data_IF_932676691739
#
_entry.id   IF_932676691739
#
_cell.length_a   1.000
_cell.length_b   1.000
_cell.length_c   1.000
_cell.angle_alpha   90.00
_cell.angle_beta   90.00
_cell.angle_gamma   90.00
#
_symmetry.space_group_name_H-M   'P 1'
#
loop_
_entity.id
_entity.type
_entity.pdbx_description
1 polymer ?
#
# COMPACT_ATOMS: atom_id res chain seq x y z
N UNK A 1 24.53 -13.10 10.99
CA UNK A 1 24.69 -11.44 11.00
C UNK A 1 24.04 -11.21 9.62
N UNK A 2 22.50 -9.82 10.15
CA UNK A 2 21.40 -10.21 9.37
C UNK A 2 21.82 -9.56 7.73
N UNK A 3 21.95 -9.72 6.50
CA UNK A 3 21.83 -9.35 5.38
C UNK A 3 20.79 -8.07 5.17
N UNK A 4 21.01 -7.04 6.01
CA UNK A 4 20.08 -5.81 6.08
C UNK A 4 20.03 -5.25 4.49
N UNK A 5 19.52 -5.59 3.51
CA UNK A 5 19.73 -5.55 1.80
C UNK A 5 18.78 -4.27 1.70
N UNK A 6 19.52 -2.89 2.12
CA UNK A 6 18.95 -1.50 1.47
C UNK A 6 18.88 -1.88 -0.10
N UNK A 7 17.83 -2.63 -0.69
CA UNK A 7 17.61 -2.22 -1.71
C UNK A 7 17.15 -0.51 -2.09
N UNK A 8 17.59 0.17 -2.68
CA UNK A 8 17.48 1.65 -3.39
C UNK A 8 16.34 0.93 -3.97
N UNK A 9 14.97 1.60 -3.10
CA UNK A 9 13.85 1.72 -3.73
C UNK A 9 13.65 2.60 -4.67
N UNK A 10 13.82 2.06 -6.19
CA UNK A 10 13.80 2.95 -7.16
C UNK A 10 12.31 3.41 -6.98
N UNK A 11 12.38 4.83 -7.78
CA UNK A 11 11.24 5.96 -7.35
C UNK A 11 9.96 5.02 -8.22
N UNK A 12 9.66 4.35 -9.04
CA UNK A 12 8.75 3.14 -9.43
C UNK A 12 7.88 2.51 -8.13
N UNK A 13 8.93 1.94 -7.10
CA UNK A 13 8.35 1.48 -6.55
C UNK A 13 8.00 2.36 -5.05
N UNK A 14 8.36 3.10 -4.84
CA UNK A 14 7.72 4.36 -3.91
C UNK A 14 6.73 4.74 -4.44
N UNK A 15 6.42 5.15 -5.87
CA UNK A 15 5.03 5.48 -6.39
C UNK A 15 3.76 4.61 -5.92
N UNK A 16 4.40 3.58 -6.47
CA UNK A 16 3.23 2.34 -6.35
C UNK A 16 3.15 2.03 -4.70
N UNK A 17 4.14 1.97 -3.76
CA UNK A 17 3.67 1.95 -2.41
C UNK A 17 2.90 3.68 -2.14
N UNK A 18 3.04 4.57 -2.40
CA UNK A 18 1.90 5.52 -2.15
C UNK A 18 0.78 5.75 -2.89
N UNK A 19 0.93 4.68 -3.51
CA UNK A 19 -0.90 4.77 -4.31
C UNK A 19 -1.48 3.52 -3.67
N UNK A 20 -0.98 2.59 -2.99
CA UNK A 20 -1.61 1.22 -1.78
C UNK A 20 -1.81 2.07 -0.79
N UNK A 21 -0.67 2.87 -0.24
CA UNK A 21 -1.03 3.29 1.51
C UNK A 21 -2.58 4.92 1.25
N UNK A 22 -2.09 5.42 -0.44
CA UNK A 22 -3.43 6.21 -0.11
C UNK A 22 -4.71 5.48 -0.20
N UNK A 23 -5.24 4.81 -1.35
CA UNK A 23 -5.84 4.35 -1.39
C UNK A 23 -6.61 3.18 -0.20
N UNK A 24 -5.45 2.68 0.34
CA UNK A 24 -6.07 1.90 1.87
C UNK A 24 -6.63 2.99 2.68
N UNK A 25 -5.92 4.31 3.03
CA UNK A 25 -6.46 5.60 4.05
C UNK A 25 -7.59 6.01 3.60
N UNK A 26 -8.14 6.10 2.39
CA UNK A 26 -9.11 6.69 1.88
C UNK A 26 -10.17 5.51 2.16
N UNK A 27 -10.23 3.82 1.63
CA UNK A 27 -11.03 2.82 1.80
C UNK A 27 -11.21 2.99 3.71
N UNK A 28 -10.46 2.62 4.37
CA UNK A 28 -10.73 3.03 5.78
C UNK A 28 -11.12 4.11 6.08
N UNK A 29 -11.28 5.28 5.62
CA UNK A 29 -12.23 6.36 6.19
C UNK A 29 -13.55 5.93 5.69
N UNK A 30 -13.38 5.79 4.53
CA UNK A 30 -15.30 5.44 3.80
C UNK A 30 -15.81 4.64 4.13
N UNK A 31 -15.28 3.36 4.66
CA UNK A 31 -16.25 1.78 4.80
C UNK A 31 -16.11 1.87 6.90
N UNK A 32 -14.56 2.13 7.27
CA UNK A 32 -14.07 1.54 8.19
C UNK A 32 -13.23 0.51 8.39
N UNK A 33 -12.62 -0.16 9.46
CA UNK A 33 -11.60 -0.75 9.23
C UNK A 33 -12.00 -2.22 8.84
N UNK A 34 -12.73 -2.38 9.19
CA UNK A 34 -13.59 -3.90 9.38
C UNK A 34 -14.33 -4.85 8.08
N UNK A 35 -14.54 -3.56 7.41
CA UNK A 35 -15.01 -3.63 6.21
C UNK A 35 -14.37 -3.42 4.56
N UNK A 36 -12.91 -2.92 5.23
CA UNK A 36 -12.00 -2.82 4.45
C UNK A 36 -11.22 -3.89 4.01
N UNK A 37 -10.83 -4.53 3.11
CA UNK A 37 -9.82 -5.49 2.57
C UNK A 37 -8.62 -5.62 1.71
N UNK A 38 -7.72 -6.23 1.98
CA UNK A 38 -6.44 -6.36 1.06
C UNK A 38 -7.17 -6.40 -0.42
N UNK A 39 -7.62 -7.29 -0.82
CA UNK A 39 -8.16 -7.79 -2.25
C UNK A 39 -9.07 -6.02 -2.77
N UNK A 40 -9.78 -5.22 -1.65
CA UNK A 40 -10.09 -4.81 -2.32
C UNK A 40 -9.23 -3.05 -2.28
N UNK A 41 -8.50 -2.79 -1.52
CA UNK A 41 -7.13 -2.23 -1.72
C UNK A 41 -6.93 -2.51 -2.83
N UNK A 42 -6.19 -3.57 -3.58
CA UNK A 42 -5.38 -4.19 -4.44
C UNK A 42 -6.48 -3.29 -5.99
N UNK A 43 -7.47 -4.18 -5.51
CA UNK A 43 -8.38 -3.79 -7.01
C UNK A 43 -8.07 -2.03 -6.98
N UNK A 44 -8.42 -1.29 -6.01
CA UNK A 44 -8.95 -0.26 -6.03
C UNK A 44 -7.61 0.52 -6.41
N UNK A 45 -5.89 -0.13 -6.28
CA UNK A 45 -4.99 0.64 -6.36
C UNK A 45 -4.35 0.51 -7.94
N UNK A 46 -5.02 -0.64 -9.04
CA UNK A 46 -4.86 -0.70 -9.84
C UNK A 46 -4.13 -2.10 -10.52
#
# INVERSE_FOLDING_TARGET
MKDVKEEKKAPKSEQTRTLILETALRLFKERGYDKTTMRAIAQEAG
#
